data_IF_908513781817
#
_entry.id   IF_908513781817
#
_cell.length_a   1.000
_cell.length_b   1.000
_cell.length_c   1.000
_cell.angle_alpha   90.00
_cell.angle_beta   90.00
_cell.angle_gamma   90.00
#
_symmetry.space_group_name_H-M   'P 1'
#
loop_
_entity.id
_entity.type
_entity.pdbx_description
1 polymer ?
#
# COMPACT_ATOMS: atom_id res chain seq x y z
N UNK A 1 -28.91 1.05 -54.98
CA UNK A 1 -28.30 2.05 -54.13
C UNK A 1 -29.45 2.62 -53.82
N UNK A 2 -29.96 1.40 -53.12
CA UNK A 2 -30.80 0.97 -51.66
C UNK A 2 -30.26 1.28 -50.20
N UNK A 3 -29.22 0.34 -50.21
CA UNK A 3 -28.81 0.91 -48.77
C UNK A 3 -28.13 1.80 -48.36
N UNK A 4 -27.58 2.80 -48.79
CA UNK A 4 -26.81 3.98 -48.42
C UNK A 4 -28.36 5.14 -47.66
N UNK A 5 -29.18 5.05 -47.80
CA UNK A 5 -30.42 5.70 -47.49
C UNK A 5 -31.20 5.56 -46.00
N UNK A 6 -30.82 4.40 -45.71
CA UNK A 6 -31.01 3.33 -44.49
C UNK A 6 -29.82 3.84 -43.48
N UNK A 7 -28.67 3.98 -43.34
CA UNK A 7 -27.80 4.30 -42.42
C UNK A 7 -28.06 5.62 -41.39
N UNK A 8 -28.45 6.16 -41.80
CA UNK A 8 -28.93 7.35 -40.78
C UNK A 8 -30.06 6.88 -39.81
N UNK A 9 -30.99 6.09 -40.53
CA UNK A 9 -32.17 5.63 -39.57
C UNK A 9 -31.71 4.81 -38.76
N UNK A 10 -30.52 3.76 -39.29
CA UNK A 10 -30.11 2.04 -38.36
C UNK A 10 -29.39 3.16 -37.84
N UNK A 11 -28.50 4.43 -37.48
CA UNK A 11 -27.99 4.42 -36.54
C UNK A 11 -28.61 6.05 -35.85
N UNK A 12 -29.67 6.45 -35.72
CA UNK A 12 -30.67 6.75 -35.09
C UNK A 12 -31.87 6.16 -33.72
N UNK A 13 -31.48 4.52 -34.33
CA UNK A 13 -32.76 3.38 -34.10
C UNK A 13 -31.17 2.91 -32.73
N UNK A 14 -30.09 2.99 -33.04
CA UNK A 14 -29.06 2.19 -32.18
C UNK A 14 -28.91 3.44 -31.13
N UNK A 15 -28.61 4.45 -31.10
CA UNK A 15 -28.35 6.02 -30.34
C UNK A 15 -29.79 5.81 -29.60
N UNK A 16 -30.78 5.56 -30.11
CA UNK A 16 -32.41 5.56 -28.91
C UNK A 16 -32.12 4.82 -28.44
N UNK A 17 -31.63 3.50 -28.37
CA UNK A 17 -31.62 2.65 -27.68
C UNK A 17 -30.46 2.08 -26.75
N UNK A 18 -29.60 2.97 -27.00
CA UNK A 18 -28.31 3.79 -25.83
C UNK A 18 -28.86 3.97 -24.93
N UNK A 19 -29.30 5.62 -25.38
CA UNK A 19 -30.21 6.44 -24.49
C UNK A 19 -31.09 5.83 -23.72
N UNK A 20 -31.80 5.12 -24.30
CA UNK A 20 -32.72 4.17 -23.07
C UNK A 20 -32.41 3.05 -22.30
N UNK A 21 -30.64 2.81 -22.63
CA UNK A 21 -30.45 1.60 -21.74
C UNK A 21 -28.96 2.00 -21.09
N UNK A 22 -28.50 3.33 -21.37
CA UNK A 22 -27.46 3.68 -20.63
C UNK A 22 -27.21 3.58 -18.95
N UNK A 23 -28.42 3.74 -18.12
CA UNK A 23 -28.51 3.74 -16.54
C UNK A 23 -28.92 2.33 -16.15
N UNK A 24 -28.81 1.14 -16.63
CA UNK A 24 -29.24 -0.37 -16.25
C UNK A 24 -27.95 -0.35 -14.59
N UNK A 25 -27.41 0.09 -14.04
CA UNK A 25 -26.66 0.16 -13.04
C UNK A 25 -26.86 1.15 -12.01
N UNK A 26 -28.08 0.61 -11.02
CA UNK A 26 -28.47 1.68 -9.98
C UNK A 26 -27.29 1.15 -9.18
N UNK A 27 -25.80 2.24 -8.27
CA UNK A 27 -25.24 1.78 -7.37
C UNK A 27 -26.30 2.29 -6.26
N UNK A 28 -26.11 0.61 -5.74
CA UNK A 28 -27.08 0.37 -4.42
C UNK A 28 -26.12 1.15 -3.41
N UNK A 29 -26.73 1.92 -2.26
CA UNK A 29 -25.87 2.84 -1.23
C UNK A 29 -25.69 1.84 -0.40
N UNK A 30 -24.65 1.47 -0.34
CA UNK A 30 -24.25 0.55 1.08
C UNK A 30 -24.69 0.96 2.54
N UNK A 31 -24.99 0.76 3.24
CA UNK A 31 -26.04 1.09 4.74
C UNK A 31 -25.13 -0.06 5.64
N UNK A 32 -23.80 0.16 5.97
CA UNK A 32 -22.88 -0.30 7.12
C UNK A 32 -23.93 -0.76 8.13
N UNK A 33 -23.87 -2.22 8.79
CA UNK A 33 -24.08 -2.18 10.09
C UNK A 33 -24.04 -1.86 11.24
N UNK A 34 -24.83 -1.63 12.36
CA UNK A 34 -24.18 -0.90 13.64
C UNK A 34 -22.94 -2.18 13.79
N UNK A 35 -22.04 -0.89 14.08
CA UNK A 35 -20.86 -1.26 14.84
C UNK A 35 -20.79 -2.01 16.08
N UNK A 36 -19.91 -3.16 15.77
CA UNK A 36 -20.03 -4.38 16.75
C UNK A 36 -19.39 -3.31 18.03
N UNK A 37 -20.29 -3.93 19.23
CA UNK A 37 -19.28 -3.84 20.66
C UNK A 37 -18.00 -4.49 20.77
N UNK A 38 -17.13 -3.40 21.84
CA UNK A 38 -15.82 -4.09 22.67
C UNK A 38 -15.80 -5.20 23.37
N UNK A 39 -16.58 -6.34 23.41
CA UNK A 39 -16.04 -7.73 23.35
C UNK A 39 -15.51 -8.76 22.86
N UNK A 40 -15.52 -10.02 23.63
CA UNK A 40 -15.09 -10.98 23.45
C UNK A 40 -13.95 -10.86 22.80
N UNK A 41 -13.35 -11.46 21.60
CA UNK A 41 -12.24 -11.29 20.52
C UNK A 41 -11.85 -9.30 20.11
N UNK A 42 -13.19 -8.68 20.11
CA UNK A 42 -12.99 -7.40 19.76
C UNK A 42 -13.00 -6.85 21.16
N UNK A 43 -12.46 -7.06 22.26
CA UNK A 43 -12.58 -6.66 23.92
C UNK A 43 -10.71 -5.26 23.55
N UNK A 44 -10.82 -4.38 24.45
CA UNK A 44 -10.19 -3.81 24.26
C UNK A 44 -8.88 -3.85 24.88
N UNK A 45 -8.14 -3.87 24.14
CA UNK A 45 -6.88 -4.52 25.15
C UNK A 45 -5.57 -3.27 25.14
N UNK A 46 -4.35 -3.22 26.40
CA UNK A 46 -3.44 -2.27 26.18
C UNK A 46 -2.07 -3.32 25.73
N UNK A 47 -1.76 -3.79 25.08
CA UNK A 47 -0.42 -4.56 24.55
C UNK A 47 0.75 -3.94 23.89
N UNK A 48 -0.06 -2.74 23.31
CA UNK A 48 0.65 -1.59 22.53
C UNK A 48 1.19 -0.19 23.84
N UNK A 49 0.81 -0.16 25.29
CA UNK A 49 0.72 0.45 25.80
C UNK A 49 1.98 1.39 25.91
N UNK A 50 3.11 0.04 26.08
CA UNK A 50 4.68 0.16 26.68
C UNK A 50 5.28 0.79 24.95
N UNK A 51 4.67 0.32 23.87
CA UNK A 51 5.12 0.49 22.65
C UNK A 51 5.84 1.85 22.79
N UNK A 52 7.59 1.39 22.02
CA UNK A 52 7.94 2.99 22.04
C UNK A 52 8.58 3.15 20.48
N UNK A 53 8.52 4.60 20.03
CA UNK A 53 9.09 4.17 18.79
C UNK A 53 11.03 5.15 18.67
N UNK A 54 11.26 3.83 17.72
CA UNK A 54 12.85 4.40 17.01
C UNK A 54 12.88 5.28 16.65
N UNK A 55 13.56 6.40 16.96
CA UNK A 55 13.96 7.30 15.63
C UNK A 55 14.92 6.81 14.87
N UNK A 56 14.23 7.62 13.06
CA UNK A 56 14.67 7.45 11.78
C UNK A 56 16.06 7.58 11.57
N UNK A 57 16.52 8.18 12.50
CA UNK A 57 17.49 9.57 12.35
C UNK A 57 17.47 10.48 11.02
N UNK A 58 16.28 11.13 11.33
CA UNK A 58 15.77 12.24 9.94
C UNK A 58 15.32 11.77 8.93
N UNK A 59 15.15 10.31 8.78
CA UNK A 59 14.56 9.88 7.53
C UNK A 59 13.26 9.61 8.02
N UNK A 60 12.53 9.43 6.76
CA UNK A 60 10.52 9.33 6.83
C UNK A 60 10.54 7.36 6.30
N UNK A 61 9.74 7.12 6.79
CA UNK A 61 8.96 5.92 6.41
C UNK A 61 9.06 4.84 6.96
N UNK A 62 9.87 3.77 6.56
CA UNK A 62 9.72 2.03 7.02
C UNK A 62 8.66 1.50 6.81
N UNK A 63 8.28 1.52 5.16
CA UNK A 63 6.93 1.24 4.25
C UNK A 63 7.48 -0.14 4.46
N UNK A 64 8.89 -0.95 4.74
CA UNK A 64 8.94 -2.21 4.05
C UNK A 64 10.18 -2.40 5.54
N UNK A 65 9.74 -3.71 5.79
CA UNK A 65 10.68 -4.27 6.71
C UNK A 65 11.14 -5.54 6.98
N UNK A 66 12.44 -6.46 6.82
CA UNK A 66 12.75 -7.43 6.95
C UNK A 66 13.78 -8.45 8.32
N UNK A 67 13.67 -9.22 8.85
CA UNK A 67 14.01 -9.06 10.13
C UNK A 67 15.31 -10.31 9.80
N UNK A 68 16.54 -10.19 10.10
CA UNK A 68 17.59 -11.56 10.22
C UNK A 68 17.04 -12.30 11.36
N UNK A 69 17.65 -13.10 10.91
CA UNK A 69 17.55 -14.71 12.46
C UNK A 69 18.16 -13.95 13.54
N UNK A 70 18.82 -13.33 13.72
CA UNK A 70 19.18 -12.54 15.14
C UNK A 70 17.95 -11.74 15.52
N UNK A 71 17.05 -11.47 14.68
CA UNK A 71 16.20 -10.39 15.40
C UNK A 71 16.62 -8.61 14.89
N UNK A 72 17.37 -8.88 14.00
CA UNK A 72 17.76 -7.50 13.15
C UNK A 72 16.73 -7.00 12.66
N UNK A 73 16.19 -5.62 12.92
CA UNK A 73 15.27 -5.62 11.51
C UNK A 73 16.11 -4.41 10.60
N UNK A 74 15.76 -4.91 9.46
CA UNK A 74 16.63 -3.87 8.13
C UNK A 74 14.91 -3.31 7.55
N UNK A 75 15.07 -1.89 7.59
CA UNK A 75 13.83 -1.10 7.34
C UNK A 75 14.35 -0.24 6.16
N UNK A 76 13.81 -0.08 5.63
CA UNK A 76 13.63 0.91 4.06
C UNK A 76 13.18 2.26 4.48
N UNK A 77 13.55 3.41 3.80
CA UNK A 77 13.74 4.83 4.39
C UNK A 77 13.48 5.65 3.29
N UNK A 78 12.90 6.99 3.06
CA UNK A 78 13.04 7.74 2.39
C UNK A 78 13.50 8.85 2.76
N UNK A 79 13.81 10.21 1.93
CA UNK A 79 14.57 11.34 2.60
C UNK A 79 13.55 12.27 2.89
N UNK A 80 12.37 12.60 2.57
CA UNK A 80 11.56 13.35 3.29
C UNK A 80 9.71 12.37 3.64
N UNK A 81 9.13 13.48 4.12
CA UNK A 81 7.83 12.85 4.14
C UNK A 81 6.87 12.45 3.18
N UNK A 82 7.18 13.22 1.65
CA UNK A 82 6.81 13.49 0.63
C UNK A 82 8.01 13.37 -0.79
N UNK A 83 8.83 12.93 -0.16
CA UNK A 83 10.39 12.85 -0.89
C UNK A 83 10.70 11.79 -1.04
N UNK A 84 10.89 11.08 -2.27
CA UNK A 84 11.23 9.70 -2.49
C UNK A 84 12.51 9.30 -3.70
N UNK A 85 13.04 10.89 -4.02
CA UNK A 85 14.40 11.16 -4.90
C UNK A 85 15.50 10.40 -3.95
N UNK A 86 15.60 9.74 -2.95
CA UNK A 86 16.42 8.99 -2.29
C UNK A 86 16.10 8.33 -0.97
N UNK A 87 16.81 7.72 -0.61
CA UNK A 87 16.09 6.69 0.76
C UNK A 87 17.83 5.81 1.55
N UNK A 88 17.46 5.02 2.48
CA UNK A 88 18.60 4.04 3.05
C UNK A 88 17.81 2.95 3.47
N UNK A 89 18.58 1.96 3.53
CA UNK A 89 18.16 0.56 4.69
C UNK A 89 18.93 1.34 5.75
N UNK A 90 18.03 1.41 7.13
CA UNK A 90 18.23 1.43 8.41
C UNK A 90 18.07 -0.05 8.99
N UNK A 91 19.40 -0.55 9.75
CA UNK A 91 19.48 -1.43 10.28
C UNK A 91 19.50 -0.84 11.85
N UNK A 92 18.24 -1.80 12.44
CA UNK A 92 17.93 -1.78 13.70
C UNK A 92 17.97 -3.26 14.68
N UNK A 93 19.23 -2.68 15.42
CA UNK A 93 19.71 -3.79 16.66
C UNK A 93 18.54 -4.25 17.78
N UNK A 94 18.66 -5.65 18.20
CA UNK A 94 17.49 -5.72 19.12
C UNK A 94 17.80 -5.10 20.52
N UNK A 95 18.77 -4.45 20.59
CA UNK A 95 19.15 -3.33 21.41
C UNK A 95 18.58 -1.36 21.38
N UNK A 96 18.17 -1.52 20.34
CA UNK A 96 16.98 -0.39 20.17
C UNK A 96 18.66 0.69 18.85
N UNK A 97 19.60 0.22 18.97
CA UNK A 97 20.58 1.06 18.04
C UNK A 97 20.18 1.03 16.90
N UNK A 98 19.92 2.03 16.32
CA UNK A 98 19.96 2.29 14.97
C UNK A 98 21.03 2.64 14.04
N UNK A 99 21.60 2.17 12.69
CA UNK A 99 22.66 2.52 11.96
C UNK A 99 21.98 2.61 10.34
N UNK A 100 22.90 3.57 10.03
CA UNK A 100 22.29 3.55 8.12
C UNK A 100 23.26 2.59 7.68
N UNK A 101 22.95 1.63 6.92
CA UNK A 101 23.65 0.15 6.39
C UNK A 101 23.43 0.52 4.87
N UNK A 102 22.72 1.15 4.10
CA UNK A 102 22.82 1.43 3.01
C UNK A 102 22.44 1.92 2.25
N UNK A 103 22.66 3.38 2.30
CA UNK A 103 22.27 4.63 1.08
C UNK A 103 22.04 4.30 0.22
N UNK A 104 20.81 4.30 -0.70
CA UNK A 104 20.04 4.02 -1.61
C UNK A 104 19.41 5.17 -2.40
N UNK A 105 19.08 5.37 -3.89
CA UNK A 105 18.91 6.27 -4.90
C UNK A 105 17.62 6.45 -4.96
N UNK A 106 16.53 5.81 -3.84
CA UNK A 106 15.05 5.79 -4.04
C UNK A 106 14.92 4.55 -2.74
N UNK A 107 13.27 4.66 -2.43
CA UNK A 107 12.67 3.78 -1.58
C UNK A 107 13.02 2.13 -1.66
N UNK A 108 12.57 1.81 -0.96
CA UNK A 108 12.25 -0.39 -1.26
C UNK A 108 10.96 -0.44 -0.96
N UNK A 109 10.70 -0.76 -1.98
CA UNK A 109 9.49 -1.72 -2.51
C UNK A 109 9.14 -2.62 -1.91
N UNK A 110 10.26 -4.59 -1.33
CA UNK A 110 10.13 -5.05 -0.89
C UNK A 110 11.64 -5.52 -0.31
N UNK A 111 11.71 -6.67 0.69
CA UNK A 111 13.01 -6.35 1.66
C UNK A 111 12.91 -8.31 1.86
N UNK A 112 13.34 -9.31 1.80
CA UNK A 112 13.59 -10.35 2.59
C UNK A 112 14.95 -10.81 2.51
N UNK A 113 14.94 -12.11 3.66
CA UNK A 113 16.46 -12.62 3.89
C UNK A 113 15.62 -14.10 3.48
N UNK A 114 16.42 -14.91 2.42
CA UNK A 114 16.44 -16.32 2.76
C UNK A 114 16.92 -16.95 3.71
N UNK A 115 16.92 -18.36 3.54
CA UNK A 115 17.31 -19.02 4.85
C UNK A 115 18.43 -19.47 4.74
N UNK A 116 19.39 -19.33 3.98
CA UNK A 116 20.94 -18.80 4.02
C UNK A 116 21.05 -17.55 4.55
N UNK A 117 20.37 -16.59 4.73
CA UNK A 117 20.59 -15.11 5.52
C UNK A 117 21.22 -14.40 4.42
N UNK A 118 20.77 -14.37 2.94
CA UNK A 118 21.32 -13.40 2.09
C UNK A 118 19.90 -12.56 2.26
N UNK A 119 20.35 -11.37 1.84
CA UNK A 119 19.32 -10.26 2.07
C UNK A 119 19.24 -9.94 0.24
N UNK A 120 18.01 -9.59 0.05
CA UNK A 120 17.49 -9.38 -1.33
C UNK A 120 16.42 -8.04 -1.35
N UNK A 121 16.90 -7.14 -1.82
CA UNK A 121 15.82 -5.85 -2.12
C UNK A 121 15.38 -5.19 -3.05
N UNK A 122 14.03 -4.43 -3.36
CA UNK A 122 13.90 -4.42 -4.68
C UNK A 122 13.87 -3.08 -4.24
N UNK A 123 14.07 -2.23 -4.94
CA UNK A 123 14.24 -0.50 -5.33
C UNK A 123 12.76 -0.09 -6.23
N UNK A 124 12.09 0.89 -5.69
CA UNK A 124 11.69 1.38 -6.85
C UNK A 124 11.73 2.56 -8.45
#
# INVERSE_FOLDING_TARGET
MIYLNSLPNILAVLLLLIFLNSCAIQPASWSPPTKPEFKGQLALNEKLSTAKKIPLHGYYGAEEFAIDKNGTIFCGVHIGEKDFSSGAILKINPDDSVEEWLVTDKWMTGMQFDKNGNFFAMMS
#
